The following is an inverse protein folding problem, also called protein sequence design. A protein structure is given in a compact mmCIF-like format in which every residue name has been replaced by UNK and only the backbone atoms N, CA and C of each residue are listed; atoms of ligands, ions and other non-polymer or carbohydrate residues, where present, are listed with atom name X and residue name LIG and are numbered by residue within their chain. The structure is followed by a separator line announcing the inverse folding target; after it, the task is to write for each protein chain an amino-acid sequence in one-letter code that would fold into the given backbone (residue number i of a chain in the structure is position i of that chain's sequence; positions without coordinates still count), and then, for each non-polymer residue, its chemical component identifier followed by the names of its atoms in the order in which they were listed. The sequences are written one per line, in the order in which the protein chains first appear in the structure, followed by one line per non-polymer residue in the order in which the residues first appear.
data_IF_639495791739
#
_entry.id   IF_639495791739
#
_cell.length_a   1.000
_cell.length_b   1.000
_cell.length_c   1.000
_cell.angle_alpha   90.00
_cell.angle_beta   90.00
_cell.angle_gamma   90.00
#
_symmetry.space_group_name_H-M   'P 1'
#
loop_
_entity.id
_entity.type
_entity.pdbx_description
1 polymer ?
#
# COMPACT_ATOMS: atom_id res chain seq x y z
N UNK A 1 14.26 24.56 7.81
CA UNK A 1 13.78 23.34 8.58
C UNK A 1 12.77 22.67 7.72
N UNK A 2 13.06 21.36 7.19
CA UNK A 2 12.10 19.96 7.32
C UNK A 2 12.30 19.13 6.90
N UNK A 3 13.66 18.60 7.03
CA UNK A 3 13.67 16.87 7.53
C UNK A 3 13.01 16.22 8.22
N UNK A 4 12.28 16.60 9.28
CA UNK A 4 11.54 15.56 10.80
C UNK A 4 10.06 15.32 9.75
N UNK A 5 9.76 15.73 8.68
CA UNK A 5 8.14 15.54 7.90
C UNK A 5 8.50 14.55 7.61
N UNK A 6 9.07 13.81 6.42
CA UNK A 6 8.00 12.85 5.34
C UNK A 6 8.09 11.21 6.08
N UNK A 7 9.24 11.22 7.09
CA UNK A 7 9.12 9.98 7.94
C UNK A 7 7.57 10.08 8.90
N UNK A 8 7.11 11.21 9.33
CA UNK A 8 5.92 11.04 10.03
C UNK A 8 4.70 11.33 9.18
N UNK A 9 4.86 11.66 7.99
CA UNK A 9 3.85 11.54 6.92
C UNK A 9 3.42 9.71 6.84
N UNK A 10 4.68 9.19 6.78
CA UNK A 10 4.77 7.99 6.44
C UNK A 10 3.98 7.10 7.30
N UNK A 11 4.32 7.67 8.73
CA UNK A 11 4.28 6.70 9.43
C UNK A 11 3.08 7.31 10.06
N UNK A 12 2.77 8.42 10.06
CA UNK A 12 0.87 8.69 10.37
C UNK A 12 0.30 7.97 9.42
N UNK A 13 0.80 7.60 8.21
CA UNK A 13 -0.30 6.75 6.96
C UNK A 13 -0.43 5.44 7.59
N UNK A 14 0.80 4.98 8.34
CA UNK A 14 0.54 3.29 8.57
C UNK A 14 -0.19 3.38 9.75
N UNK A 15 0.17 4.13 10.67
CA UNK A 15 -0.96 4.10 12.32
C UNK A 15 -2.26 4.25 11.32
N UNK A 16 -2.91 4.92 10.79
CA UNK A 16 -4.06 5.01 9.86
C UNK A 16 -5.04 3.71 9.58
N UNK A 17 -3.97 2.75 8.84
CA UNK A 17 -3.77 1.74 8.27
C UNK A 17 -4.40 0.44 9.44
N UNK A 18 -3.52 0.55 10.88
CA UNK A 18 -4.06 -0.19 12.08
C UNK A 18 -5.20 0.46 12.65
N UNK A 19 -5.68 1.40 12.18
CA UNK A 19 -7.35 1.10 13.05
C UNK A 19 -8.14 0.02 12.63
N UNK A 20 -7.98 -0.67 11.35
CA UNK A 20 -8.71 -1.45 10.92
C UNK A 20 -8.36 -2.88 10.60
N UNK A 21 -6.90 -3.12 10.87
CA UNK A 21 -6.44 -4.34 10.67
C UNK A 21 -5.82 -5.43 12.37
N UNK A 22 -7.48 -5.76 12.60
CA UNK A 22 -7.47 -6.92 13.70
C UNK A 22 -6.16 -7.70 14.13
N UNK A 23 -5.88 -8.23 14.94
CA UNK A 23 -4.93 -8.92 15.88
C UNK A 23 -4.34 -9.92 15.16
N UNK A 24 -4.61 -10.53 14.32
CA UNK A 24 -4.61 -12.09 14.14
C UNK A 24 -3.47 -12.25 13.05
N UNK A 25 -2.77 -11.20 12.26
CA UNK A 25 -1.44 -11.93 11.60
C UNK A 25 -0.08 -11.14 11.93
N UNK A 26 0.27 -11.17 13.51
CA UNK A 26 1.43 -10.73 13.94
C UNK A 26 2.42 -10.99 13.85
N UNK A 27 2.44 -12.82 13.78
CA UNK A 27 3.54 -13.86 13.60
C UNK A 27 4.15 -14.25 12.68
N UNK A 28 4.07 -13.67 11.24
CA UNK A 28 4.94 -14.61 10.49
C UNK A 28 5.12 -13.56 9.39
N UNK A 29 6.61 -13.14 10.03
CA UNK A 29 7.40 -12.25 9.00
C UNK A 29 8.63 -12.51 8.87
N UNK A 30 9.08 -13.54 7.79
CA UNK A 30 10.10 -13.60 7.19
C UNK A 30 10.63 -12.85 6.14
N UNK A 31 11.87 -12.24 6.18
CA UNK A 31 12.31 -11.91 4.78
C UNK A 31 12.31 -12.48 3.81
N UNK A 32 12.18 -13.80 3.39
CA UNK A 32 11.95 -14.46 2.45
C UNK A 32 11.32 -14.14 1.17
N UNK A 33 9.58 -13.09 1.37
CA UNK A 33 9.11 -12.70 0.36
C UNK A 33 9.33 -12.28 -1.22
N UNK A 34 10.70 -11.82 -1.65
CA UNK A 34 11.19 -11.60 -2.68
C UNK A 34 11.42 -12.19 -3.39
N UNK A 35 11.59 -13.63 -3.23
CA UNK A 35 12.68 -14.56 -4.13
C UNK A 35 11.30 -15.47 -4.28
N UNK A 36 9.84 -15.72 -3.72
CA UNK A 36 8.99 -16.41 -3.99
C UNK A 36 7.93 -16.03 -4.51
N UNK A 37 7.97 -15.35 -5.29
CA UNK A 37 6.79 -14.15 -6.09
C UNK A 37 6.59 -14.75 -6.94
N UNK A 38 6.65 -15.33 -8.06
CA UNK A 38 6.42 -16.23 -9.01
C UNK A 38 6.29 -17.75 -9.06
N UNK A 39 6.21 -18.18 -7.69
CA UNK A 39 6.69 -19.84 -7.36
C UNK A 39 5.12 -20.32 -7.75
N UNK A 40 3.67 -20.05 -7.98
CA UNK A 40 2.54 -20.39 -8.15
C UNK A 40 2.35 -19.91 -9.72
N UNK A 41 2.05 -21.23 -10.44
CA UNK A 41 1.04 -21.25 -11.57
C UNK A 41 -0.69 -21.23 -11.89
N UNK A 42 -0.80 -19.88 -11.22
CA UNK A 42 -2.59 -19.39 -11.14
C UNK A 42 -2.71 -19.46 -12.48
N UNK A 43 -3.82 -20.17 -13.15
CA UNK A 43 -4.83 -19.83 -14.56
C UNK A 43 -4.91 -18.30 -14.81
N UNK A 44 -4.83 -17.41 -15.36
CA UNK A 44 -5.46 -15.92 -15.72
C UNK A 44 -6.44 -15.85 -15.88
N UNK A 45 -7.35 -16.94 -16.37
CA UNK A 45 -9.16 -17.21 -16.27
C UNK A 45 -9.61 -17.25 -14.73
N UNK A 46 -8.43 -17.97 -14.06
CA UNK A 46 -9.01 -18.10 -12.53
C UNK A 46 -10.70 -17.58 -12.10
N UNK A 47 -11.81 -18.15 -11.30
CA UNK A 47 -13.10 -17.67 -10.91
C UNK A 47 -12.89 -16.74 -9.87
N UNK A 48 -13.63 -15.15 -9.62
CA UNK A 48 -13.32 -14.67 -8.38
C UNK A 48 -13.90 -15.29 -7.31
N UNK A 49 -14.25 -16.20 -7.64
CA UNK A 49 -14.89 -17.06 -6.06
C UNK A 49 -13.68 -18.18 -5.63
N UNK A 50 -13.21 -18.67 -6.86
CA UNK A 50 -11.55 -19.64 -6.39
C UNK A 50 -10.39 -18.72 -6.08
N UNK A 51 -10.44 -17.59 -6.89
CA UNK A 51 -9.34 -16.93 -6.24
C UNK A 51 -9.40 -16.25 -4.91
N UNK A 52 -10.63 -16.02 -4.30
CA UNK A 52 -11.05 -15.75 -3.09
C UNK A 52 -11.03 -16.66 -1.75
N UNK A 53 -11.12 -17.55 -2.36
CA UNK A 53 -11.45 -18.94 -1.49
C UNK A 53 -9.40 -18.95 -1.40
N UNK A 54 -8.24 -19.02 -2.61
CA UNK A 54 -7.27 -18.93 -2.20
C UNK A 54 -6.73 -18.17 -1.58
N UNK A 55 -7.33 -16.80 -1.90
CA UNK A 55 -6.33 -15.56 -0.84
C UNK A 55 -7.09 -15.72 0.57
N UNK A 56 -8.21 -16.46 0.74
CA UNK A 56 -8.39 -16.88 1.86
C UNK A 56 -7.66 -17.71 3.04
N UNK A 57 -6.94 -18.73 1.96
CA UNK A 57 -6.41 -19.81 2.93
C UNK A 57 -4.54 -19.18 2.67
N UNK A 58 -4.15 -18.38 1.93
CA UNK A 58 -3.01 -17.84 1.69
C UNK A 58 -1.94 -17.77 3.16
N UNK A 59 -3.35 -17.20 4.13
CA UNK A 59 -2.46 -16.89 5.85
C UNK A 59 -1.63 -15.99 5.59
N UNK A 60 -1.69 -15.33 4.62
CA UNK A 60 -1.12 -13.93 3.96
C UNK A 60 0.50 -13.75 3.56
N UNK A 61 0.26 -15.13 2.58
CA UNK A 61 1.73 -15.24 1.70
C UNK A 61 1.51 -14.39 0.32
N UNK A 62 2.96 -13.56 0.65
CA UNK A 62 2.64 -12.37 -0.84
C UNK A 62 2.85 -13.38 -2.04
N UNK A 63 3.59 -14.69 -1.93
CA UNK A 63 3.89 -14.79 -3.10
C UNK A 63 2.82 -15.79 -3.97
N UNK A 64 1.65 -16.02 -3.22
CA UNK A 64 0.60 -16.11 -3.55
C UNK A 64 -0.76 -15.36 -3.97
N UNK A 65 -0.41 -14.12 -3.33
CA UNK A 65 -1.05 -13.20 -3.14
C UNK A 65 -1.07 -12.33 -4.55
N UNK A 66 0.58 -12.20 -4.91
CA UNK A 66 0.89 -12.02 -6.30
C UNK A 66 0.45 -12.71 -7.27
N UNK A 67 0.31 -14.06 -7.65
CA UNK A 67 -0.12 -14.92 -8.21
C UNK A 67 -1.31 -14.45 -8.52
N UNK A 68 -2.32 -13.93 -7.72
CA UNK A 68 -3.51 -14.10 -7.55
C UNK A 68 -4.10 -12.73 -8.20
N UNK A 69 -3.07 -11.42 -8.49
CA UNK A 69 -3.27 -10.43 -8.93
C UNK A 69 -3.63 -10.70 -10.62
N UNK A 70 -3.08 -11.61 -11.34
CA UNK A 70 -3.11 -11.23 -12.52
C UNK A 70 -4.99 -11.42 -12.90
N UNK A 71 -5.19 -13.07 -12.74
CA UNK A 71 -7.18 -13.36 -12.73
C UNK A 71 -7.56 -12.26 -11.98
N UNK A 72 -7.37 -12.19 -10.55
CA UNK A 72 -8.28 -10.75 -10.81
C UNK A 72 -8.49 -9.39 -11.14
N UNK A 73 -6.79 -8.97 -11.67
CA UNK A 73 -7.30 -7.59 -12.48
C UNK A 73 -8.14 -7.71 -14.23
N UNK A 74 -7.94 -9.13 -14.27
CA UNK A 74 -8.81 -9.59 -15.57
C UNK A 74 -10.21 -9.21 -15.17
N UNK A 75 -10.49 -9.94 -13.99
CA UNK A 75 -12.05 -10.26 -13.68
C UNK A 75 -12.50 -8.95 -13.50
N UNK A 76 -12.06 -7.67 -12.71
CA UNK A 76 -12.34 -6.66 -12.48
C UNK A 76 -12.39 -5.71 -14.00
N UNK A 77 -11.34 -5.39 -14.58
CA UNK A 77 -11.23 -5.00 -15.67
C UNK A 77 -12.47 -5.74 -17.08
N UNK A 78 -12.94 -6.66 -16.91
CA UNK A 78 -14.05 -7.56 -17.56
C UNK A 78 -15.56 -6.93 -17.24
N UNK A 79 -15.05 -6.51 -15.96
CA UNK A 79 -16.49 -6.44 -14.98
C UNK A 79 -16.51 -4.89 -15.54
N UNK A 80 -18.17 -4.46 -15.66
CA UNK A 80 -18.72 -3.00 -15.25
C UNK A 80 -18.17 -2.41 -14.24
N UNK A 81 -17.70 -1.12 -13.74
CA UNK A 81 -17.49 -0.23 -13.03
C UNK A 81 -19.44 -0.03 -12.08
N UNK A 82 -18.75 -0.60 -10.30
CA UNK A 82 -20.47 -0.12 -10.12
C UNK A 82 -21.04 -1.63 -9.91
N UNK A 83 -21.08 -2.28 -10.35
CA UNK A 83 -21.68 -3.75 -10.83
C UNK A 83 -20.74 -4.81 -9.45
N UNK A 84 -21.79 -5.84 -8.95
CA UNK A 84 -21.32 -6.29 -7.51
C UNK A 84 -20.06 -7.49 -8.12
N UNK A 85 -20.13 -7.93 -9.37
CA UNK A 85 -19.22 -8.56 -10.31
C UNK A 85 -17.87 -7.72 -9.88
N UNK A 86 -17.96 -6.72 -10.70
CA UNK A 86 -16.87 -5.46 -10.26
C UNK A 86 -16.50 -5.21 -9.08
N UNK A 87 -17.35 -5.19 -8.33
CA UNK A 87 -17.22 -4.83 -6.97
C UNK A 87 -16.42 -6.07 -5.95
N UNK A 88 -16.85 -7.25 -6.38
CA UNK A 88 -16.27 -8.16 -5.82
C UNK A 88 -14.53 -8.55 -5.89
N UNK A 89 -14.36 -8.57 -7.64
CA UNK A 89 -13.20 -9.04 -7.76
C UNK A 89 -12.30 -7.72 -7.48
N UNK A 90 -12.53 -6.84 -7.43
CA UNK A 90 -11.60 -5.10 -7.30
C UNK A 90 -11.24 -5.05 -5.87
N UNK A 91 -12.70 -5.65 -4.42
CA UNK A 91 -11.77 -5.44 -3.62
C UNK A 91 -10.93 -6.72 -3.19
N UNK A 92 -10.97 -7.82 -4.02
CA UNK A 92 -10.01 -8.93 -3.54
C UNK A 92 -9.15 -8.70 -4.46
N UNK A 93 -8.83 -8.02 -5.64
CA UNK A 93 -7.66 -7.33 -6.40
C UNK A 93 -7.00 -6.25 -5.73
N UNK A 94 -7.86 -5.00 -4.56
CA UNK A 94 -7.13 -4.53 -3.54
C UNK A 94 -6.29 -5.07 -2.66
N UNK A 95 -7.10 -6.71 -1.87
CA UNK A 95 -6.19 -7.24 -1.02
C UNK A 95 -5.33 -7.84 -1.91
N UNK A 96 -5.13 -8.31 -2.67
CA UNK A 96 -4.36 -9.05 -3.15
C UNK A 96 -3.07 -8.33 -3.55
N UNK A 97 -3.03 -6.78 -3.46
CA UNK A 97 -1.93 -5.75 -4.30
C UNK A 97 -1.49 -5.92 -2.94
N UNK A 98 -2.70 -5.73 -2.01
CA UNK A 98 -1.70 -5.44 -0.13
C UNK A 98 -1.07 -5.89 0.33
N UNK A 99 -1.55 -7.87 0.19
CA UNK A 99 -0.91 -8.45 0.30
C UNK A 99 0.59 -8.81 0.04
N UNK A 100 0.43 -8.84 -1.10
CA UNK A 100 2.04 -9.14 -2.21
C UNK A 100 2.74 -7.98 -2.22
N UNK A 101 2.83 -6.79 -1.97
CA UNK A 101 3.37 -5.43 -2.00
C UNK A 101 4.35 -5.65 -0.96
N UNK A 102 3.83 -6.39 0.65
CA UNK A 102 4.59 -6.60 2.09
C UNK A 102 4.28 -5.27 2.40
N UNK A 103 3.57 -4.46 2.42
CA UNK A 103 3.24 -2.91 2.63
C UNK A 103 2.85 -3.39 4.53
N UNK A 104 1.68 -4.64 4.26
CA UNK A 104 1.41 -5.06 5.54
C UNK A 104 2.02 -4.53 7.11
N UNK A 105 3.32 -5.90 6.67
CA UNK A 105 4.18 -5.71 8.03
C UNK A 105 5.20 -4.53 7.74
N UNK A 106 5.28 -3.62 6.90
CA UNK A 106 6.19 -2.42 6.84
C UNK A 106 5.50 -0.88 7.64
N UNK A 107 3.78 -1.54 7.25
CA UNK A 107 3.15 -0.45 8.53
C UNK A 107 3.18 -0.87 9.24
N UNK A 108 3.22 -1.99 9.99
CA UNK A 108 3.38 -2.77 11.21
C UNK A 108 4.49 -2.26 12.22
N UNK A 109 5.39 -2.33 11.30
CA UNK A 109 6.89 -1.98 11.42
C UNK A 109 6.95 -0.06 12.08
N UNK A 110 6.35 0.29 10.83
CA UNK A 110 5.80 2.29 11.17
C UNK A 110 5.10 2.72 12.94
N UNK A 111 4.27 1.56 12.65
CA UNK A 111 2.93 1.91 13.72
C UNK A 111 3.53 1.70 14.88
N UNK A 112 4.91 0.51 15.08
CA UNK A 112 5.73 0.02 16.17
C UNK A 112 6.58 1.55 16.65
N UNK A 113 7.33 1.78 15.77
CA UNK A 113 8.37 2.95 15.54
C UNK A 113 7.55 4.57 16.00
N UNK A 114 6.34 4.95 15.68
CA UNK A 114 5.68 5.78 16.27
C UNK A 114 5.38 5.85 17.55
N UNK A 115 5.28 4.72 17.98
CA UNK A 115 5.24 4.62 19.74
C UNK A 115 6.88 5.02 20.60
N UNK A 116 7.83 5.23 19.40
CA UNK A 116 8.71 5.62 20.37
C UNK A 116 9.44 6.62 20.53
N UNK A 117 9.36 7.70 21.95
CA UNK A 117 9.66 8.32 21.88
C UNK A 117 11.08 9.28 21.92
N UNK A 118 12.00 8.24 21.83
CA UNK A 118 13.24 8.98 21.07
C UNK A 118 13.88 7.39 20.36
N UNK A 119 13.99 7.36 19.24
CA UNK A 119 14.35 6.48 18.20
C UNK A 119 16.10 6.48 18.11
N UNK A 120 16.21 4.87 18.33
CA UNK A 120 17.61 4.51 18.00
C UNK A 120 17.82 4.44 16.94
N UNK A 121 19.07 4.95 16.09
CA UNK A 121 19.55 4.57 14.51
C UNK A 121 19.25 3.35 14.22
N UNK A 122 19.54 2.25 14.98
CA UNK A 122 18.64 0.74 14.30
C UNK A 122 17.71 1.06 14.58
N UNK A 123 16.57 1.36 15.24
CA UNK A 123 14.98 1.53 15.09
C UNK A 123 14.56 2.31 13.39
N UNK A 124 15.15 3.53 13.38
CA UNK A 124 15.27 4.26 12.11
C UNK A 124 15.75 3.43 11.36
N UNK A 125 16.45 2.36 11.13
CA UNK A 125 17.38 1.81 9.54
C UNK A 125 16.52 0.96 9.44
N UNK A 126 15.52 0.10 10.35
CA UNK A 126 14.82 -0.75 10.54
C UNK A 126 13.56 -0.66 10.26
N UNK A 127 12.40 0.89 10.38
CA UNK A 127 11.72 1.62 9.78
C UNK A 127 11.84 1.42 8.31
N UNK A 128 13.05 2.26 8.09
CA UNK A 128 13.48 2.37 6.80
C UNK A 128 13.64 1.55 6.00
N UNK A 129 14.48 0.45 6.33
CA UNK A 129 14.52 -0.82 5.81
C UNK A 129 12.91 -1.63 5.16
N UNK A 130 12.04 -1.43 6.11
CA UNK A 130 10.93 -2.01 5.99
C UNK A 130 9.77 -1.68 4.81
N UNK A 131 10.31 -0.04 5.06
CA UNK A 131 9.83 0.14 3.87
C UNK A 131 9.99 0.55 2.26
N UNK A 132 11.66 0.83 2.49
CA UNK A 132 12.42 0.23 0.98
C UNK A 132 12.06 -0.91 0.64
N UNK A 133 11.56 -2.10 1.82
CA UNK A 133 11.38 -3.43 1.26
C UNK A 133 9.63 -3.53 0.40
N UNK A 134 9.09 -2.64 0.49
CA UNK A 134 7.78 -2.54 0.04
C UNK A 134 8.14 -2.72 -2.04
N UNK A 135 7.55 -3.31 -2.49
CA UNK A 135 7.33 -3.33 -4.24
C UNK A 135 6.08 -3.81 -4.47
N UNK A 136 6.03 -2.57 -5.57
CA UNK A 136 4.68 -3.14 -6.58
C UNK A 136 5.18 -3.41 -8.07
N UNK A 137 4.80 -4.43 -8.45
CA UNK A 137 5.02 -4.95 -10.37
C UNK A 137 4.00 -3.52 -10.85
N UNK A 138 4.11 -3.71 -12.48
CA UNK A 138 3.61 -2.61 -13.60
C UNK A 138 2.17 -3.08 -13.15
N UNK A 139 1.60 -4.57 -13.41
CA UNK A 139 0.43 -5.13 -13.19
C UNK A 139 -0.14 -4.60 -11.34
N UNK A 140 0.25 -4.52 -10.67
CA UNK A 140 -0.42 -4.13 -9.51
C UNK A 140 -0.36 -2.34 -9.47
N UNK A 141 0.53 -1.84 -9.90
CA UNK A 141 0.15 -0.49 -9.91
C UNK A 141 -1.26 0.05 -11.16
N UNK A 142 -0.77 -0.91 -12.18
CA UNK A 142 -2.37 -0.89 -12.98
C UNK A 142 -3.38 -1.48 -12.58
N UNK A 143 -3.30 -2.33 -11.70
CA UNK A 143 -4.65 -2.45 -10.94
C UNK A 143 -4.99 -1.50 -10.32
N UNK A 144 -3.75 -1.05 -9.02
CA UNK A 144 -4.26 0.57 -8.16
C UNK A 144 -4.61 1.53 -9.06
N UNK A 145 -4.34 1.92 -10.40
CA UNK A 145 -4.90 2.84 -11.14
C UNK A 145 -6.41 2.66 -11.40
N UNK A 146 -6.75 0.92 -11.54
CA UNK A 146 -8.25 0.82 -12.03
C UNK A 146 -9.09 0.84 -10.80
N UNK A 147 -8.74 0.50 -9.09
CA UNK A 147 -9.21 0.97 -8.21
C UNK A 147 -9.71 2.53 -8.17
N UNK A 148 -8.03 3.17 -8.31
CA UNK A 148 -8.80 4.40 -8.09
C UNK A 148 -9.65 5.02 -8.58
N UNK A 149 -9.67 5.11 -10.00
CA UNK A 149 -10.55 5.69 -11.13
C UNK A 149 -11.79 5.20 -10.93
N UNK A 150 -12.02 3.66 -10.40
CA UNK A 150 -13.71 3.19 -10.05
C UNK A 150 -13.33 2.54 -8.53
N UNK A 151 -13.87 3.29 -7.51
CA UNK A 151 -13.45 2.36 -6.37
C UNK A 151 -14.67 1.18 -5.71
N UNK A 152 -14.74 0.33 -5.29
CA UNK A 152 -15.82 -0.17 -5.05
C UNK A 152 -16.55 0.07 -4.19
N UNK A 153 -17.70 -0.34 -4.09
CA UNK A 153 -18.68 0.67 -3.58
C UNK A 153 -18.51 0.19 -1.76
N UNK A 154 -17.79 -0.66 -1.46
CA UNK A 154 -17.46 -1.38 0.10
C UNK A 154 -15.89 -0.70 0.08
N UNK A 155 -15.07 -0.06 -0.66
CA UNK A 155 -13.71 0.72 -0.31
C UNK A 155 -13.64 1.31 0.78
N UNK A 156 -12.89 1.46 1.32
CA UNK A 156 -12.53 1.82 2.88
C UNK A 156 -11.51 3.33 2.84
N UNK A 157 -11.73 4.32 3.74
CA UNK A 157 -9.99 5.46 3.58
C UNK A 157 -9.37 4.10 3.70
N UNK A 158 -9.16 3.72 4.60
CA UNK A 158 -7.62 2.47 5.44
C UNK A 158 -7.45 1.82 4.47
N UNK A 159 -8.21 1.39 2.98
CA UNK A 159 -7.76 0.60 2.22
C UNK A 159 -6.98 1.43 1.10
N UNK A 160 -7.67 2.74 0.97
CA UNK A 160 -7.27 3.62 -0.08
C UNK A 160 -5.78 4.36 0.88
N UNK A 161 -5.69 4.78 1.86
CA UNK A 161 -4.53 5.01 3.01
C UNK A 161 -3.61 3.93 2.79
N UNK A 162 -3.99 2.41 2.63
CA UNK A 162 -2.73 1.57 2.22
C UNK A 162 -2.10 1.17 1.20
N UNK A 163 -2.90 1.51 0.30
CA UNK A 163 -2.45 1.74 -1.11
C UNK A 163 -1.46 2.72 -1.62
N UNK A 164 -2.22 4.23 -1.20
CA UNK A 164 -1.20 5.25 -0.84
C UNK A 164 0.21 4.85 -0.45
N UNK A 165 0.01 4.11 0.63
CA UNK A 165 1.57 4.19 1.63
C UNK A 165 2.38 3.35 0.95
N UNK A 166 1.96 1.72 0.25
CA UNK A 166 2.41 1.11 -0.83
C UNK A 166 2.99 1.88 -2.10
N UNK A 167 1.95 3.01 -2.90
CA UNK A 167 2.75 3.40 -3.65
C UNK A 167 3.85 4.92 -3.58
N UNK A 168 4.26 5.36 -2.55
CA UNK A 168 4.77 6.18 -1.84
C UNK A 168 5.98 5.18 -1.35
N UNK A 169 6.11 4.22 -0.53
CA UNK A 169 7.17 3.37 -0.48
C UNK A 169 7.78 2.71 -1.91
N UNK A 170 7.17 2.37 -3.04
CA UNK A 170 7.37 2.30 -4.50
C UNK A 170 8.16 3.20 -5.18
N UNK A 171 7.90 4.68 -4.90
CA UNK A 171 8.09 6.00 -5.75
C UNK A 171 9.79 6.01 -4.92
N UNK A 172 9.66 6.03 -3.59
CA UNK A 172 10.43 6.41 -2.74
C UNK A 172 12.12 5.42 -3.18
N UNK A 173 11.61 4.11 -3.15
CA UNK A 173 12.39 3.04 -3.87
C UNK A 173 13.09 3.52 -5.28
N UNK A 174 11.94 3.88 -6.06
CA UNK A 174 12.43 3.98 -7.49
C UNK A 174 12.96 5.42 -7.73
N UNK A 175 13.32 6.62 -6.78
CA UNK A 175 13.74 7.46 -6.70
C UNK A 175 15.12 7.46 -6.41
N UNK A 176 15.50 5.73 -5.76
CA UNK A 176 16.72 5.76 -4.88
C UNK A 176 16.89 6.15 -3.76
N UNK A 177 15.62 6.70 -2.65
CA UNK A 177 16.09 6.79 -1.49
C UNK A 177 16.49 5.67 -0.83
N UNK A 178 17.53 5.88 0.27
CA UNK A 178 18.28 5.16 1.25
C UNK A 178 17.98 5.95 2.48
N UNK A 179 17.39 6.78 2.71
CA UNK A 179 17.08 7.54 3.73
C UNK A 179 16.40 8.17 4.24
N UNK A 180 14.95 8.32 4.73
CA UNK A 180 13.68 8.66 4.57
C UNK A 180 13.53 9.64 5.61
N UNK A 181 14.74 10.07 6.46
CA UNK A 181 15.06 11.41 6.64
C UNK A 181 15.97 12.54 6.37
N UNK A 182 16.60 11.79 5.42
CA UNK A 182 17.50 12.50 4.76
C UNK A 182 17.52 12.98 3.00
N UNK A 183 16.26 13.05 2.44
CA UNK A 183 15.88 13.45 1.18
C UNK A 183 17.16 14.39 0.34
N UNK A 184 17.49 14.30 -0.45
CA UNK A 184 18.24 15.51 -1.24
C UNK A 184 16.96 15.95 -2.07
N UNK A 185 17.77 17.55 -2.53
CA UNK A 185 16.72 18.30 -3.17
C UNK A 185 16.53 17.48 -4.72
N UNK A 186 17.55 16.55 -5.27
CA UNK A 186 17.40 16.28 -6.78
C UNK A 186 16.52 15.41 -6.43
N UNK A 187 16.11 14.79 -5.47
CA UNK A 187 14.89 13.27 -4.88
C UNK A 187 13.52 14.03 -4.64
N UNK A 188 13.51 15.09 -3.81
CA UNK A 188 12.44 16.09 -3.57
C UNK A 188 11.55 16.15 -5.05
N UNK A 189 12.62 16.53 -6.61
CA UNK A 189 12.25 16.96 -7.34
C UNK A 189 11.47 15.51 -8.25
N UNK A 190 12.91 14.67 -8.08
CA UNK A 190 12.16 13.34 -8.88
C UNK A 190 11.32 12.71 -8.47
N UNK A 191 10.95 12.39 -7.11
CA UNK A 191 9.83 11.88 -6.46
C UNK A 191 8.44 13.41 -7.03
N UNK A 192 8.46 14.22 -7.09
CA UNK A 192 7.52 15.15 -7.06
C UNK A 192 6.83 14.72 -8.64
N UNK A 193 7.90 14.42 -9.93
CA UNK A 193 7.35 13.88 -10.89
C UNK A 193 7.47 12.48 -11.20
N UNK A 194 7.08 11.34 -10.14
CA UNK A 194 7.05 10.18 -10.17
C UNK A 194 5.55 9.76 -10.14
N UNK A 195 5.00 8.94 -11.42
CA UNK A 195 3.99 8.65 -11.43
C UNK A 195 3.09 7.83 -9.96
N UNK A 196 4.08 7.18 -9.71
CA UNK A 196 3.21 5.85 -8.23
C UNK A 196 2.96 6.93 -7.67
N UNK A 197 4.10 8.14 -6.83
CA UNK A 197 3.81 9.37 -6.15
C UNK A 197 2.46 9.78 -6.18
N UNK A 198 2.14 10.26 -7.47
CA UNK A 198 1.04 11.07 -8.06
C UNK A 198 -0.19 10.43 -7.76
N UNK A 199 -0.34 9.15 -8.08
CA UNK A 199 -1.34 8.17 -7.72
C UNK A 199 -1.83 8.19 -6.84
N UNK A 200 -0.35 7.86 -5.47
CA UNK A 200 -0.82 7.75 -4.14
C UNK A 200 -1.53 9.15 -3.69
N UNK A 201 -1.07 10.59 -4.23
CA UNK A 201 -1.80 11.20 -3.88
C UNK A 201 -3.36 11.34 -4.45
N UNK A 202 -3.59 10.94 -5.11
CA UNK A 202 -5.03 10.28 -5.61
C UNK A 202 -5.46 9.47 -4.67
N UNK A 203 -5.27 8.56 -4.48
CA UNK A 203 -5.45 7.33 -3.22
C UNK A 203 -5.97 8.07 -2.10
N UNK A 204 -5.09 9.51 -1.52
CA UNK A 204 -5.36 10.04 -0.68
C UNK A 204 -6.08 10.71 0.07
N UNK A 205 -6.25 11.65 -1.72
CA UNK A 205 -8.11 12.62 -1.88
C UNK A 205 -9.03 11.37 -2.10
N UNK A 206 -9.11 10.35 -2.28
CA UNK A 206 -9.91 9.21 -2.48
C UNK A 206 -10.84 8.94 -1.04
N UNK A 207 -9.20 8.36 -0.48
CA UNK A 207 -9.52 8.13 1.43
C UNK A 207 -10.36 9.23 1.80
N UNK A 208 -9.77 10.50 1.76
CA UNK A 208 -11.08 11.98 2.22
C UNK A 208 -12.46 11.69 1.70
N UNK A 209 -12.33 11.57 0.09
CA UNK A 209 -13.78 11.45 -0.03
C UNK A 209 -14.44 10.44 0.50
N UNK A 210 -14.03 9.41 1.17
CA UNK A 210 -14.90 7.62 1.55
C UNK A 210 -15.47 8.74 2.99
N UNK A 211 -15.58 9.51 3.02
CA UNK A 211 -15.49 10.25 4.61
C UNK A 211 -14.55 10.18 5.85
N UNK A 212 -13.68 10.54 5.43
CA UNK A 212 -13.01 10.80 6.45
C UNK A 212 -13.37 11.08 8.06
N UNK A 213 -12.69 10.12 8.81
CA UNK A 213 -13.36 10.30 10.51
C UNK A 213 -13.44 11.30 11.10
N UNK A 214 -12.71 12.78 10.49
CA UNK A 214 -12.27 13.88 11.64
C UNK A 214 -10.86 13.61 11.98
N UNK A 215 -10.49 12.11 12.01
CA UNK A 215 -9.28 11.69 12.45
C UNK A 215 -7.99 11.88 12.09
N UNK A 216 -7.03 11.32 12.11
CA UNK A 216 -5.82 11.06 11.76
C UNK A 216 -5.57 11.25 9.74
N UNK A 217 -6.84 10.59 9.40
CA UNK A 217 -6.68 10.37 7.65
C UNK A 217 -7.25 11.67 6.98
N UNK A 218 -7.58 12.48 7.82
CA UNK A 218 -7.85 13.75 7.21
C UNK A 218 -6.84 14.66 7.92
N UNK A 219 -6.34 14.71 8.53
CA UNK A 219 -5.30 15.98 9.32
C UNK A 219 -3.67 15.22 7.99
N UNK A 220 -3.88 14.32 8.01
CA UNK A 220 -2.70 13.32 6.55
C UNK A 220 -2.26 13.87 5.28
N UNK A 221 -4.28 14.25 5.09
CA UNK A 221 -4.60 14.62 3.92
C UNK A 221 -3.71 16.14 3.73
N UNK A 222 -4.52 16.77 4.95
CA UNK A 222 -3.98 18.17 4.94
C UNK A 222 -3.02 18.11 4.98
N UNK A 223 -1.82 17.38 5.78
CA UNK A 223 -0.58 17.25 5.93
C UNK A 223 0.33 17.15 4.65
N UNK A 224 -0.29 16.14 4.08
CA UNK A 224 0.71 16.02 2.59
C UNK A 224 -0.02 17.33 1.49
N UNK A 225 -1.05 17.56 1.64
CA UNK A 225 -1.28 18.91 0.83
C UNK A 225 -0.56 20.14 0.90
N UNK A 226 0.01 20.05 2.36
CA UNK A 226 0.99 21.36 2.60
C UNK A 226 2.56 21.00 2.35
N UNK A 227 2.75 19.67 1.51
CA UNK A 227 4.02 19.14 1.24
C UNK A 227 4.11 19.29 -0.44
N UNK A 228 2.82 19.30 -0.87
CA UNK A 228 2.65 19.75 -2.75
C UNK A 228 2.91 21.24 -2.79
N UNK A 229 3.91 21.65 -3.90
CA UNK A 229 4.14 22.77 -3.62
C UNK A 229 2.54 23.70 -4.19
#
# INVERSE_FOLDING_TARGET
MPRKRYAAALTALALLSFASYSCQRIFTTSLAPFLARDGYTIPSNLSVADAAYLLSQSQGDPALAAALVTPLYNAASAATPGTAAYNEAAMLLAQAVTESSGIGPAITTLAVFSMITSPTAQEIADATNAILAVSLNALEISALALIEANPPSDYTPAMAYTAAAALVAQALSTVGVTDINGLTGPQEIALAGNLDYLLAIDFITLAGSLGGDGGLGDQLGQFLDDLTP
#
